data_IF_275991263771
#
_entry.id   IF_275991263771
#
_cell.length_a   1.000
_cell.length_b   1.000
_cell.length_c   1.000
_cell.angle_alpha   90.00
_cell.angle_beta   90.00
_cell.angle_gamma   90.00
#
_symmetry.space_group_name_H-M   'P 1'
#
loop_
_entity.id
_entity.type
_entity.pdbx_description
1 polymer ?
#
# COMPACT_ATOMS: atom_id res chain seq x y z
N UNK A 1 -1.24 1.46 -30.08
CA UNK A 1 -1.28 0.73 -28.82
C UNK A 1 -1.77 -0.19 -28.32
N UNK A 2 -1.87 -1.81 -28.13
CA UNK A 2 -2.65 -2.19 -27.81
C UNK A 2 -3.62 -2.15 -26.14
N UNK A 3 -4.50 -3.08 -26.27
CA UNK A 3 -5.67 -2.83 -24.81
C UNK A 3 -4.72 -3.60 -23.86
N UNK A 4 -3.80 -4.24 -23.71
CA UNK A 4 -3.11 -4.67 -22.76
C UNK A 4 -1.70 -4.14 -22.21
N UNK A 5 -1.12 -3.51 -23.74
CA UNK A 5 0.49 -2.90 -23.38
C UNK A 5 -0.43 -1.55 -22.45
N UNK A 6 -1.39 -0.90 -22.95
CA UNK A 6 -2.52 0.08 -22.62
C UNK A 6 -2.29 -0.02 -21.04
N UNK A 7 -2.95 -0.98 -20.66
CA UNK A 7 -3.17 -1.32 -18.95
C UNK A 7 -1.79 -1.69 -18.25
N UNK A 8 -1.00 -2.26 -18.75
CA UNK A 8 0.54 -2.27 -18.20
C UNK A 8 1.52 -0.76 -17.93
N UNK A 9 1.06 0.01 -19.06
CA UNK A 9 1.74 1.20 -18.59
C UNK A 9 1.20 2.18 -17.98
N UNK A 10 -0.26 2.13 -18.20
CA UNK A 10 -1.33 2.65 -17.07
C UNK A 10 -0.79 2.43 -15.83
N UNK A 11 -1.01 1.06 -15.51
CA UNK A 11 -0.71 0.52 -14.29
C UNK A 11 0.59 0.84 -13.66
N UNK A 12 1.45 0.95 -14.46
CA UNK A 12 3.08 1.37 -13.31
C UNK A 12 2.97 3.01 -13.72
N UNK A 13 2.64 3.86 -14.83
CA UNK A 13 2.46 5.38 -14.71
C UNK A 13 1.72 5.44 -13.09
N UNK A 14 0.65 4.64 -12.83
CA UNK A 14 -0.71 4.58 -12.02
C UNK A 14 0.21 4.70 -10.56
N UNK A 15 0.53 3.49 -10.38
CA UNK A 15 1.59 3.15 -9.18
C UNK A 15 3.14 3.24 -8.79
N UNK A 16 3.49 3.86 -9.65
CA UNK A 16 4.90 4.27 -9.68
C UNK A 16 5.30 5.78 -9.60
N UNK A 17 4.57 6.67 -10.82
CA UNK A 17 5.06 7.37 -10.45
C UNK A 17 3.71 9.00 -9.89
N UNK A 18 4.54 10.28 -9.65
CA UNK A 18 3.36 11.03 -8.92
C UNK A 18 2.66 11.72 -10.30
N UNK A 19 2.76 11.28 -11.42
CA UNK A 19 2.25 12.03 -12.25
C UNK A 19 0.14 12.21 -11.53
N UNK A 20 -0.30 13.39 -12.36
CA UNK A 20 -1.77 13.57 -11.81
C UNK A 20 -2.58 12.48 -12.78
N UNK A 21 -3.62 12.03 -12.44
CA UNK A 21 -4.13 11.12 -13.12
C UNK A 21 -5.05 11.40 -14.29
N UNK A 22 -5.25 13.16 -14.31
CA UNK A 22 -5.25 13.66 -15.96
C UNK A 22 -3.93 13.60 -16.22
N UNK A 23 -2.41 14.38 -16.50
CA UNK A 23 -1.84 13.56 -16.93
C UNK A 23 -1.18 12.03 -17.69
N UNK A 24 -1.67 11.42 -16.89
CA UNK A 24 -1.30 9.91 -17.62
C UNK A 24 -2.13 9.40 -18.26
N UNK A 25 -3.93 9.74 -18.36
CA UNK A 25 -4.67 10.48 -19.36
C UNK A 25 -4.21 10.81 -20.59
N UNK A 26 -3.91 12.23 -20.61
CA UNK A 26 -3.31 12.75 -21.31
C UNK A 26 -1.92 12.11 -22.77
N UNK A 27 -1.17 11.17 -21.60
CA UNK A 27 0.27 10.69 -21.96
C UNK A 27 -0.51 9.43 -22.66
N UNK A 28 -1.06 8.64 -22.48
CA UNK A 28 -1.26 7.59 -22.92
C UNK A 28 -2.96 7.79 -24.22
N UNK A 29 -3.40 9.01 -24.49
CA UNK A 29 -4.97 8.96 -25.10
C UNK A 29 -5.67 8.61 -24.94
N UNK A 30 -5.76 8.65 -23.28
CA UNK A 30 -7.13 7.81 -22.60
C UNK A 30 -7.84 9.31 -21.55
N UNK A 31 -9.28 9.09 -22.27
CA UNK A 31 -10.25 9.42 -20.89
C UNK A 31 -9.93 9.26 -19.59
N UNK A 32 -10.51 10.48 -18.81
CA UNK A 32 -9.94 9.93 -17.47
C UNK A 32 -11.21 8.40 -17.10
N UNK A 33 -12.28 8.19 -17.36
CA UNK A 33 -13.00 6.85 -17.25
C UNK A 33 -12.64 5.81 -17.84
N UNK A 34 -11.84 5.94 -18.99
CA UNK A 34 -11.16 5.14 -20.01
C UNK A 34 -10.05 4.65 -19.37
N UNK A 35 -9.03 5.18 -18.64
CA UNK A 35 -7.60 5.21 -17.49
C UNK A 35 -8.50 4.29 -16.87
N UNK A 36 -9.70 4.47 -15.77
CA UNK A 36 -10.01 3.60 -14.65
C UNK A 36 -10.65 2.44 -15.11
N UNK A 37 -10.66 2.47 -16.27
CA UNK A 37 -11.32 0.88 -16.62
C UNK A 37 -10.09 0.18 -16.60
N UNK A 38 -8.82 0.68 -16.93
CA UNK A 38 -7.53 -0.01 -16.85
C UNK A 38 -6.86 0.14 -15.37
N UNK A 39 -6.86 0.57 -14.79
CA UNK A 39 -6.33 0.48 -13.44
C UNK A 39 -6.91 -0.60 -12.81
N UNK A 40 -5.80 -1.42 -12.21
CA UNK A 40 -6.24 -2.51 -11.15
C UNK A 40 -5.52 -2.19 -10.29
N UNK A 41 -6.51 -2.56 -8.79
CA UNK A 41 -5.92 -2.60 -7.40
C UNK A 41 -4.24 -3.11 -7.01
N UNK A 42 -4.00 -2.08 -6.29
CA UNK A 42 -2.21 -2.96 -5.74
C UNK A 42 -2.25 -4.07 -5.02
N UNK A 43 -1.55 -5.37 -4.94
CA UNK A 43 -2.03 -6.40 -4.05
C UNK A 43 -0.99 -6.18 -3.09
N UNK A 44 -1.09 -6.36 -1.53
CA UNK A 44 -0.81 -6.50 -0.76
C UNK A 44 -0.38 -7.97 0.07
N UNK A 45 0.57 -7.89 0.70
CA UNK A 45 1.00 -9.13 1.22
C UNK A 45 0.32 -9.50 2.21
N UNK A 46 -0.81 -8.18 3.35
CA UNK A 46 -1.28 -8.84 4.10
C UNK A 46 -2.74 -9.70 3.99
N UNK A 47 -2.79 -10.36 4.91
CA UNK A 47 -4.11 -11.08 4.93
C UNK A 47 -5.91 -10.36 5.88
N UNK A 48 -6.57 -10.40 5.18
CA UNK A 48 -7.87 -9.78 6.31
C UNK A 48 -8.15 -10.45 7.36
N UNK A 49 -8.61 -9.68 7.86
CA UNK A 49 -8.38 -10.32 9.39
C UNK A 49 -10.03 -11.22 9.90
N UNK A 50 -10.59 -10.92 9.17
CA UNK A 50 -12.23 -11.43 8.74
C UNK A 50 -12.23 -12.64 8.46
N UNK A 51 -12.08 -13.20 6.95
CA UNK A 51 -11.98 -14.03 6.23
C UNK A 51 -10.69 -14.63 5.61
N UNK A 52 -9.45 -14.09 6.05
CA UNK A 52 -8.19 -14.69 5.79
C UNK A 52 -7.93 -14.17 4.34
N UNK A 53 -8.68 -13.50 3.28
CA UNK A 53 -8.87 -13.31 1.78
C UNK A 53 -7.55 -12.46 1.67
N UNK A 54 -7.24 -12.44 0.36
CA UNK A 54 -6.40 -11.34 -0.09
C UNK A 54 -6.85 -10.26 0.20
N UNK A 55 -5.86 -9.16 0.27
CA UNK A 55 -5.93 -7.67 0.27
C UNK A 55 -5.24 -6.53 -0.52
N UNK A 56 -5.97 -5.60 -1.30
CA UNK A 56 -5.29 -4.52 -2.03
C UNK A 56 -5.46 -3.41 -1.74
N UNK A 57 -4.66 -2.60 -2.20
CA UNK A 57 -5.08 -1.21 -2.47
C UNK A 57 -5.96 -0.83 -3.68
N UNK A 58 -6.81 -0.45 -3.77
CA UNK A 58 -7.98 0.16 -4.50
C UNK A 58 -7.51 1.33 -5.36
N UNK A 59 -6.81 2.59 -4.87
CA UNK A 59 -6.05 3.32 -5.64
C UNK A 59 -5.58 4.01 -4.48
N UNK A 60 -4.06 5.24 -4.93
CA UNK A 60 -3.11 5.88 -4.59
C UNK A 60 -3.41 6.66 -2.71
N UNK A 61 -4.53 7.29 -2.76
CA UNK A 61 -4.80 7.81 -1.75
C UNK A 61 -5.20 6.32 -0.69
N UNK A 62 -5.95 5.23 -0.77
CA UNK A 62 -5.81 4.19 -0.23
C UNK A 62 -4.63 3.60 0.53
N UNK A 63 -3.50 3.66 -0.75
CA UNK A 63 -2.09 3.32 -0.40
C UNK A 63 -1.27 4.64 0.92
N UNK A 64 -1.88 5.37 0.56
CA UNK A 64 -1.02 7.16 1.28
C UNK A 64 -1.62 6.83 2.83
N UNK A 65 -3.11 6.48 2.73
CA UNK A 65 -3.61 6.14 4.05
C UNK A 65 -3.50 4.96 4.77
N UNK A 66 -2.26 3.92 4.04
CA UNK A 66 -1.57 2.61 4.66
C UNK A 66 -3.64 1.83 4.66
N UNK A 67 -4.21 1.95 3.96
CA UNK A 67 -6.14 1.18 3.89
C UNK A 67 -6.04 0.10 3.24
N UNK A 68 -5.74 -0.67 3.07
CA UNK A 68 -6.49 -1.94 2.29
C UNK A 68 -7.95 -2.52 2.41
N UNK A 69 -8.50 -2.75 0.99
CA UNK A 69 -9.76 -3.93 1.02
C UNK A 69 -9.34 -5.10 1.30
N UNK A 70 -10.21 -6.15 1.66
CA UNK A 70 -10.45 -7.61 1.02
C UNK A 70 -11.25 -7.56 -0.05
N UNK A 71 -10.48 -8.73 -1.66
CA UNK A 71 -10.92 -8.47 -2.01
C UNK A 71 -12.14 -10.24 -1.95
N UNK A 72 -12.15 -10.57 -0.72
CA UNK A 72 -13.40 -11.88 -0.64
C UNK A 72 -14.32 -11.27 0.35
N UNK A 73 -14.34 -10.50 1.11
CA UNK A 73 -15.46 -9.84 1.85
C UNK A 73 -15.81 -8.43 1.64
N UNK A 74 -14.82 -7.85 1.16
CA UNK A 74 -15.11 -6.26 0.64
C UNK A 74 -14.61 -5.68 2.36
N UNK A 75 -13.98 -5.84 3.35
CA UNK A 75 -14.15 -5.21 4.34
C UNK A 75 -12.83 -4.53 4.37
N UNK A 76 -12.42 -3.54 4.69
CA UNK A 76 -11.86 -2.29 5.00
C UNK A 76 -10.79 -2.41 6.13
N UNK A 77 -9.77 -2.51 5.64
CA UNK A 77 -8.68 -2.52 7.53
C UNK A 77 -7.52 -1.40 7.30
N UNK A 78 -6.72 -1.11 8.14
CA UNK A 78 -5.33 -0.34 8.16
C UNK A 78 -4.84 -1.65 7.73
N UNK A 79 -3.49 -1.39 6.63
CA UNK A 79 -2.38 -2.04 6.12
C UNK A 79 -1.64 -2.66 7.28
N UNK A 80 -1.60 -4.11 7.91
CA UNK A 80 -0.79 -4.50 8.81
C UNK A 80 0.11 -5.58 8.12
N UNK A 81 1.32 -5.15 8.52
CA UNK A 81 2.54 -6.63 7.88
C UNK A 81 1.98 -7.63 7.87
N UNK A 82 2.45 -8.76 7.32
CA UNK A 82 2.55 -10.19 7.94
C UNK A 82 3.10 -10.14 8.88
N UNK A 83 3.26 -10.27 10.01
CA UNK A 83 4.24 -11.02 11.38
C UNK A 83 5.02 -11.87 10.64
N UNK A 84 6.09 -11.90 10.69
CA UNK A 84 7.31 -12.91 10.10
C UNK A 84 6.98 -14.20 11.62
N UNK A 85 6.67 -15.37 10.93
CA UNK A 85 6.25 -16.55 11.72
C UNK A 85 7.77 -16.64 12.11
N UNK A 86 8.71 -16.68 13.42
CA UNK A 86 9.33 -17.37 13.88
C UNK A 86 9.32 -18.93 13.87
N UNK A 87 9.59 -19.36 12.59
CA UNK A 87 9.77 -21.16 12.62
C UNK A 87 10.89 -20.83 12.11
N UNK A 88 11.78 -20.32 12.99
CA UNK A 88 13.34 -20.80 13.53
C UNK A 88 12.72 -22.60 13.80
N UNK A 89 12.46 -23.17 13.10
CA UNK A 89 12.62 -24.62 12.79
C UNK A 89 13.77 -25.26 13.26
N UNK A 90 14.43 -25.63 14.24
CA UNK A 90 15.35 -26.21 14.46
C UNK A 90 16.02 -27.69 13.56
N UNK A 91 16.49 -27.25 12.52
CA UNK A 91 17.38 -28.53 12.23
C UNK A 91 17.70 -29.47 13.48
N UNK A 92 17.36 -30.30 13.40
CA UNK A 92 18.35 -31.39 14.14
C UNK A 92 19.49 -31.63 13.37
N UNK A 93 20.64 -30.79 14.23
CA UNK A 93 22.35 -31.30 13.73
C UNK A 93 21.86 -33.19 14.06
N UNK A 94 22.41 -33.53 12.29
CA UNK A 94 22.49 -35.68 12.97
C UNK A 94 24.41 -35.17 12.65
N UNK A 95 24.79 -35.40 13.97
CA UNK A 95 26.10 -35.81 14.08
C UNK A 95 26.28 -36.95 13.45
N UNK A 96 27.22 -36.72 12.23
CA UNK A 96 27.94 -37.89 11.82
C UNK A 96 29.39 -37.26 11.46
N UNK A 97 29.63 -37.99 12.08
CA UNK A 97 31.37 -37.85 12.50
C UNK A 97 31.91 -38.25 10.93
N UNK A 98 33.14 -37.78 10.10
CA UNK A 98 34.13 -38.74 10.46
C UNK A 98 35.32 -37.58 9.93
N UNK A 99 36.51 -37.44 10.49
CA UNK A 99 38.23 -37.65 10.84
C UNK A 99 38.46 -36.44 10.07
N UNK A 100 39.60 -35.88 11.22
CA UNK A 100 40.95 -35.35 11.07
C UNK A 100 41.94 -34.23 10.09
N UNK A 101 42.29 -33.13 10.54
CA UNK A 101 42.95 -32.99 11.73
C UNK A 101 44.41 -32.44 10.46
N UNK A 102 45.36 -31.25 10.85
CA UNK A 102 45.70 -30.50 11.89
C UNK A 102 45.96 -29.19 11.60
N UNK A 103 46.00 -28.35 12.51
CA UNK A 103 46.32 -26.73 12.59
C UNK A 103 47.73 -26.24 11.65
N UNK A 104 47.56 -25.06 11.74
CA UNK A 104 48.73 -23.99 11.76
C UNK A 104 48.58 -22.86 11.23
N UNK A 105 48.53 -21.32 12.08
CA UNK A 105 48.36 -20.29 11.56
C UNK A 105 47.80 -19.49 12.10
N UNK A 106 48.04 -18.35 13.25
CA UNK A 106 47.25 -17.21 13.62
C UNK A 106 48.28 -16.31 13.98
N UNK A 107 48.22 -14.90 13.88
CA UNK A 107 47.36 -13.80 13.99
C UNK A 107 47.61 -12.69 13.10
N UNK A 108 46.94 -11.69 12.83
CA UNK A 108 47.53 -10.35 12.56
C UNK A 108 46.48 -8.95 12.25
N UNK A 109 46.13 -8.04 12.90
CA UNK A 109 45.58 -6.72 12.59
C UNK A 109 44.60 -6.10 12.31
N UNK A 110 43.95 -5.82 13.29
CA UNK A 110 43.23 -4.54 13.37
C UNK A 110 43.97 -2.99 12.43
N UNK A 111 42.83 -3.00 11.73
CA UNK A 111 42.34 -1.59 11.31
C UNK A 111 40.98 -1.35 11.57
N UNK A 112 40.20 -0.70 12.29
CA UNK A 112 40.26 0.87 12.95
C UNK A 112 39.93 1.32 11.32
N UNK A 113 38.33 1.62 10.50
CA UNK A 113 38.30 2.93 10.22
C UNK A 113 36.75 3.31 10.74
N UNK A 114 36.64 3.97 11.34
CA UNK A 114 35.66 5.39 11.40
C UNK A 114 34.63 5.11 11.25
N UNK A 115 33.53 5.32 11.88
CA UNK A 115 32.34 5.66 11.82
C UNK A 115 32.13 6.94 11.66
N UNK A 116 31.82 8.14 10.65
CA UNK A 116 31.19 9.73 11.01
C UNK A 116 30.15 9.17 11.35
N UNK A 117 29.62 10.21 12.72
CA UNK A 117 29.13 10.85 13.30
C UNK A 117 27.85 12.00 12.53
N UNK A 118 26.98 11.69 12.23
CA UNK A 118 26.11 12.92 11.61
C UNK A 118 26.09 14.23 12.35
N UNK A 119 26.24 14.66 11.18
CA UNK A 119 26.20 16.41 11.83
C UNK A 119 25.01 17.27 11.79
N UNK A 120 24.86 17.45 12.65
CA UNK A 120 24.42 18.85 13.15
C UNK A 120 23.08 19.50 12.32
N UNK A 121 21.93 19.00 12.81
CA UNK A 121 20.95 19.92 12.44
C UNK A 121 20.66 21.80 12.45
N UNK A 122 20.82 22.58 11.57
CA UNK A 122 20.19 24.00 11.77
C UNK A 122 18.90 24.26 11.26
N UNK A 123 18.16 24.78 12.03
CA UNK A 123 16.36 24.70 11.39
C UNK A 123 16.58 26.17 10.85
N UNK A 124 14.68 26.57 10.80
CA UNK A 124 14.20 26.92 9.41
C UNK A 124 14.31 28.71 9.12
N UNK A 125 14.90 29.04 8.13
CA UNK A 125 13.96 30.57 7.66
C UNK A 125 12.66 30.33 6.92
N UNK A 126 12.02 30.49 7.59
CA UNK A 126 11.27 32.49 7.73
C UNK A 126 10.51 32.84 6.36
N UNK A 127 9.41 32.73 7.12
CA UNK A 127 8.49 34.16 6.43
C UNK A 127 8.21 34.12 4.81
N UNK A 128 6.95 34.13 4.06
CA UNK A 128 6.13 35.69 4.02
C UNK A 128 5.01 35.27 3.39
N UNK A 129 4.15 35.52 4.00
CA UNK A 129 3.28 36.15 4.00
C UNK A 129 2.13 36.72 2.32
N UNK A 130 0.92 35.81 2.59
CA UNK A 130 -0.26 36.41 1.87
C UNK A 130 -1.54 35.93 2.26
N UNK A 131 -2.43 36.39 3.13
CA UNK A 131 -3.02 37.36 3.43
C UNK A 131 -4.80 37.26 2.27
N UNK A 132 -5.13 36.87 3.24
CA UNK A 132 -7.23 37.27 2.81
C UNK A 132 -7.56 36.89 1.33
N UNK A 133 -8.53 36.03 1.49
CA UNK A 133 -9.39 35.90 0.59
C UNK A 133 -10.72 35.19 0.90
N UNK A 134 -11.37 36.12 1.97
CA UNK A 134 -12.64 36.22 2.22
C UNK A 134 -13.69 36.04 0.85
N UNK A 135 -14.37 34.88 0.71
CA UNK A 135 -15.32 34.60 -0.17
C UNK A 135 -16.61 34.18 0.24
N UNK A 136 -17.07 34.98 1.23
CA UNK A 136 -18.51 34.98 1.96
C UNK A 136 -20.08 33.96 0.51
N UNK A 137 -20.90 33.06 0.73
CA UNK A 137 -22.02 33.43 0.17
C UNK A 137 -22.30 32.00 -0.85
N UNK A 138 -23.07 31.50 -0.18
CA UNK A 138 -23.55 29.80 -0.94
C UNK A 138 -24.79 29.11 -0.42
N UNK A 139 -25.39 29.51 0.95
CA UNK A 139 -26.45 28.74 0.83
C UNK A 139 -27.48 28.61 0.36
N UNK A 140 -27.53 27.48 -0.48
CA UNK A 140 -29.31 26.82 -0.66
C UNK A 140 -29.75 25.56 0.09
N UNK A 141 -30.58 25.66 0.62
CA UNK A 141 -30.94 24.37 1.73
C UNK A 141 -31.93 23.72 0.89
N UNK A 142 -32.50 22.59 1.35
CA UNK A 142 -33.86 21.95 0.72
C UNK A 142 -34.04 20.96 -0.51
N UNK A 143 -34.48 19.56 0.14
CA UNK A 143 -34.83 18.65 -0.73
C UNK A 143 -34.93 17.60 -0.51
N UNK A 144 -36.12 17.40 0.25
CA UNK A 144 -36.26 15.92 1.21
C UNK A 144 -36.57 14.94 0.35
N UNK A 145 -36.72 13.40 0.88
CA UNK A 145 -37.15 12.28 1.06
C UNK A 145 -38.00 12.17 -0.39
N UNK A 146 -38.01 10.69 -0.65
CA UNK A 146 -38.74 9.52 -0.03
C UNK A 146 -37.87 8.30 -1.06
N UNK A 147 -38.38 7.51 -0.40
CA UNK A 147 -38.63 5.74 -0.43
C UNK A 147 -37.41 5.11 -0.89
N UNK A 148 -37.14 3.49 -0.08
CA UNK A 148 -36.70 2.46 -0.76
C UNK A 148 -35.97 1.53 0.86
N UNK A 149 -37.31 0.73 1.01
CA UNK A 149 -36.64 -0.20 2.35
C UNK A 149 -36.46 -1.49 0.93
N UNK A 150 -35.25 -2.20 1.34
CA UNK A 150 -35.53 -3.55 0.57
C UNK A 150 -34.55 -4.57 0.69
N UNK A 151 -33.63 -4.25 1.15
CA UNK A 151 -32.40 -5.00 1.56
C UNK A 151 -32.37 -5.90 3.10
N UNK A 152 -33.26 -5.39 3.89
CA UNK A 152 -32.97 -5.76 5.32
C UNK A 152 -33.61 -7.30 4.99
N UNK A 153 -34.74 -7.97 4.31
CA UNK A 153 -35.50 -8.63 4.65
C UNK A 153 -34.89 -10.09 4.37
N UNK A 154 -33.48 -9.80 3.32
CA UNK A 154 -32.64 -10.79 2.89
C UNK A 154 -31.62 -11.59 3.77
N UNK A 155 -31.09 -10.74 4.67
CA UNK A 155 -29.69 -11.53 5.11
C UNK A 155 -30.65 -12.15 6.53
N UNK A 156 -31.90 -11.87 6.44
CA UNK A 156 -32.73 -12.73 8.25
C UNK A 156 -32.67 -14.54 7.72
N UNK A 157 -32.85 -14.33 6.12
CA UNK A 157 -33.19 -15.63 5.68
C UNK A 157 -31.94 -17.04 5.42
N UNK A 158 -31.03 -16.14 5.26
CA UNK A 158 -29.69 -16.90 5.27
C UNK A 158 -29.32 -17.58 6.37
N UNK A 159 -29.70 -16.88 8.16
CA UNK A 159 -29.05 -17.39 8.80
C UNK A 159 -29.51 -18.75 9.57
N UNK A 160 -30.81 -19.21 8.69
CA UNK A 160 -31.45 -20.34 9.24
C UNK A 160 -31.34 -21.44 8.45
N UNK A 161 -30.00 -21.66 7.64
CA UNK A 161 -29.87 -22.68 6.43
C UNK A 161 -27.98 -22.87 6.96
#
# INVERSE_FOLDING_TARGET
MNRDEARRVANDLYWKSDLSVRRIGERLDLSKSGLYELIEPLPTSARCPVCGGATVYENRTARERRQVTCTACGATAPWRPPVASDHAGAHPVEDDAMAAAPARGAPGRDDDFGVPEPAAAHPPAAAQHGARGLGVSGRVMLGAALLGAGIGLFIALRRRR
#
